data_IF_705916497919
#
_entry.id   IF_705916497919
#
_cell.length_a   1.000
_cell.length_b   1.000
_cell.length_c   1.000
_cell.angle_alpha   90.00
_cell.angle_beta   90.00
_cell.angle_gamma   90.00
#
_symmetry.space_group_name_H-M   'P 1'
#
loop_
_entity.id
_entity.type
_entity.pdbx_description
1 polymer ?
#
# COMPACT_ATOMS: atom_id res chain seq x y z
N UNK A 1 -13.34 -10.44 -5.37
CA UNK A 1 -13.31 -10.41 -3.98
C UNK A 1 -13.77 -9.37 -3.18
N UNK A 2 -14.70 -8.97 -2.88
CA UNK A 2 -15.56 -7.95 -1.80
C UNK A 2 -15.38 -7.95 -0.56
N UNK A 3 -13.49 -7.91 -0.22
CA UNK A 3 -13.54 -8.04 1.63
C UNK A 3 -14.03 -6.78 2.07
N UNK A 4 -14.24 -6.93 3.93
CA UNK A 4 -14.86 -6.86 4.64
C UNK A 4 -13.77 -5.53 4.71
N UNK A 5 -12.72 -5.05 4.19
CA UNK A 5 -11.76 -3.62 4.45
C UNK A 5 -12.28 -2.77 3.22
N UNK A 6 -13.04 -3.29 2.34
CA UNK A 6 -13.25 -2.33 1.62
C UNK A 6 -14.11 -0.75 1.66
N UNK A 7 -15.23 -1.35 2.46
CA UNK A 7 -16.07 0.07 2.95
C UNK A 7 -15.38 1.02 3.77
N UNK A 8 -14.03 -0.08 4.59
CA UNK A 8 -12.91 1.07 5.50
C UNK A 8 -11.99 1.66 4.64
N UNK A 9 -11.83 1.30 3.46
CA UNK A 9 -10.96 2.11 2.91
C UNK A 9 -11.83 3.00 1.80
N UNK A 10 -13.14 3.09 1.83
CA UNK A 10 -13.82 4.05 0.92
C UNK A 10 -14.43 5.30 2.09
N UNK A 11 -14.53 4.65 3.44
CA UNK A 11 -14.77 5.36 4.33
C UNK A 11 -13.31 6.51 4.81
N UNK A 12 -12.05 5.91 4.96
CA UNK A 12 -11.25 6.76 4.64
C UNK A 12 -10.99 7.62 3.64
N UNK A 13 -10.87 7.12 2.30
CA UNK A 13 -10.98 8.06 0.91
C UNK A 13 -12.12 9.12 1.15
N UNK A 14 -13.65 8.85 1.71
CA UNK A 14 -14.24 9.78 1.71
C UNK A 14 -13.91 11.07 3.41
N UNK A 15 -12.85 10.51 4.10
CA UNK A 15 -12.89 11.44 5.26
C UNK A 15 -11.44 12.42 5.20
N UNK A 16 -10.83 11.51 4.17
CA UNK A 16 -10.10 12.07 3.32
C UNK A 16 -10.12 13.29 2.13
N UNK A 17 -11.28 13.28 1.50
CA UNK A 17 -11.56 14.23 0.95
C UNK A 17 -11.08 13.86 -0.56
N UNK A 18 -10.51 12.57 -0.98
CA UNK A 18 -9.90 11.70 -2.29
C UNK A 18 -10.98 11.27 -3.37
N UNK A 19 -10.79 12.09 -4.62
CA UNK A 19 -11.57 11.55 -5.80
C UNK A 19 -11.38 9.71 -5.67
N UNK A 20 -12.21 9.43 -5.87
CA UNK A 20 -12.48 7.40 -5.92
C UNK A 20 -13.08 7.75 -7.23
N UNK A 21 -12.15 6.73 -8.44
CA UNK A 21 -12.43 5.98 -9.33
C UNK A 21 -12.09 4.71 -9.29
N UNK A 22 -13.12 3.89 -9.98
CA UNK A 22 -12.97 2.33 -10.65
C UNK A 22 -11.36 2.18 -11.17
N UNK A 23 -10.30 1.59 -10.48
CA UNK A 23 -9.13 1.41 -11.17
C UNK A 23 -9.17 0.03 -12.42
N UNK A 24 -8.52 -0.40 -12.72
CA UNK A 24 -7.85 -1.83 -13.43
C UNK A 24 -8.62 -3.06 -12.35
N UNK A 25 -9.04 -4.29 -12.71
CA UNK A 25 -9.28 -5.68 -12.17
C UNK A 25 -9.99 -5.14 -10.92
N UNK A 26 -10.90 -4.02 -10.88
CA UNK A 26 -11.73 -4.19 -9.68
C UNK A 26 -11.48 -3.46 -8.48
N UNK A 27 -10.31 -2.72 -8.45
CA UNK A 27 -9.54 -1.96 -7.23
C UNK A 27 -10.56 -0.20 -7.50
N UNK A 28 -10.59 -0.19 -6.41
CA UNK A 28 -10.80 1.18 -6.35
C UNK A 28 -9.45 2.18 -6.06
N UNK A 29 -9.43 3.11 -6.95
CA UNK A 29 -7.98 3.85 -6.76
C UNK A 29 -9.09 5.75 -6.36
N UNK A 30 -8.14 6.11 -5.16
CA UNK A 30 -8.93 7.55 -4.17
C UNK A 30 -7.23 7.64 -4.64
N UNK A 31 -7.32 9.69 -5.16
CA UNK A 31 -6.05 10.23 -5.17
C UNK A 31 -6.86 11.67 -4.67
N UNK A 32 -5.42 12.44 -4.04
CA UNK A 32 -5.44 13.50 -3.72
C UNK A 32 -5.37 13.55 -2.21
N UNK A 33 -4.94 12.31 -1.49
CA UNK A 33 -4.45 12.44 -0.14
C UNK A 33 -3.62 13.63 0.15
N UNK A 34 -4.08 14.07 1.27
CA UNK A 34 -3.63 15.09 1.64
C UNK A 34 -3.18 15.30 3.24
N UNK A 35 -3.73 14.46 3.71
CA UNK A 35 -2.85 14.44 5.31
C UNK A 35 -1.45 13.85 5.35
N UNK A 36 -1.21 14.21 6.73
CA UNK A 36 0.53 14.48 6.80
C UNK A 36 0.62 12.26 7.13
N UNK A 37 -0.05 11.78 7.46
CA UNK A 37 0.18 10.10 7.39
C UNK A 37 -0.46 9.68 6.66
N UNK A 38 -0.49 8.45 5.90
CA UNK A 38 1.04 7.82 5.84
C UNK A 38 2.11 8.37 4.95
N UNK A 39 3.13 8.56 5.22
CA UNK A 39 4.36 9.30 4.42
C UNK A 39 4.47 8.62 3.28
N UNK A 40 3.89 7.36 2.37
CA UNK A 40 3.93 6.35 1.72
C UNK A 40 3.44 7.05 0.42
N UNK A 41 3.67 7.66 -0.84
CA UNK A 41 3.24 8.00 -2.01
C UNK A 41 1.80 7.75 -2.34
N UNK A 42 1.40 5.87 -2.28
CA UNK A 42 0.45 5.49 -2.41
C UNK A 42 0.30 4.53 -0.98
N UNK A 43 -0.74 3.52 -0.75
CA UNK A 43 -1.19 2.68 0.20
C UNK A 43 -2.49 2.15 0.10
N UNK A 44 -2.10 0.45 -0.19
CA UNK A 44 -3.89 -0.13 -0.24
C UNK A 44 -4.47 -0.46 0.94
N UNK A 45 -5.56 -0.72 1.16
CA UNK A 45 -6.51 -0.99 1.78
C UNK A 45 -7.65 -1.27 1.75
N UNK A 46 -7.26 -3.13 1.73
CA UNK A 46 -8.59 -3.61 1.31
C UNK A 46 -8.39 -3.34 -0.31
N UNK A 47 -9.18 -3.47 -0.79
CA UNK A 47 -9.45 -2.86 -2.43
C UNK A 47 -9.77 -1.76 -2.83
N UNK A 48 -9.12 -0.38 -1.48
CA UNK A 48 -9.13 0.91 -2.32
C UNK A 48 -7.63 0.89 -1.86
N UNK A 49 -6.95 1.43 -3.37
CA UNK A 49 -5.63 2.28 -3.51
C UNK A 49 -5.76 3.41 -3.13
N UNK A 50 -5.09 4.16 -2.23
CA UNK A 50 -5.17 5.51 -1.86
C UNK A 50 -3.49 6.27 -2.17
N UNK A 51 -3.59 7.19 -3.56
CA UNK A 51 -2.63 7.58 -4.27
C UNK A 51 -2.45 9.30 -3.44
N UNK A 52 -1.09 9.70 -2.85
CA UNK A 52 -1.30 10.74 -2.40
C UNK A 52 -1.13 11.72 -3.70
N UNK A 53 -0.32 11.02 -4.97
CA UNK A 53 -0.84 11.71 -6.10
C UNK A 53 -1.74 11.81 -7.18
N UNK A 54 -1.84 13.21 -7.71
CA UNK A 54 -2.83 12.75 -9.16
C UNK A 54 -3.26 11.75 -9.55
N UNK A 55 -4.57 11.65 -10.33
CA UNK A 55 -4.98 10.30 -11.24
C UNK A 55 -3.91 9.54 -12.54
N UNK A 56 -3.41 10.87 -12.73
CA UNK A 56 -2.80 11.24 -14.15
C UNK A 56 -1.17 10.13 -13.35
N UNK A 57 -0.67 10.32 -12.51
CA UNK A 57 0.50 10.08 -11.98
C UNK A 57 0.32 8.39 -11.43
N UNK A 58 -0.54 8.04 -10.65
CA UNK A 58 -1.62 6.93 -10.61
C UNK A 58 -1.33 5.96 -11.92
N UNK A 59 -1.75 6.45 -12.75
CA UNK A 59 -2.66 5.36 -14.08
C UNK A 59 -1.37 5.21 -14.72
N UNK A 60 -0.02 5.70 -14.50
CA UNK A 60 0.86 6.03 -15.79
C UNK A 60 2.14 4.96 -14.85
N UNK A 61 1.74 5.01 -13.19
CA UNK A 61 2.13 3.97 -12.24
C UNK A 61 1.99 2.90 -12.71
N UNK A 62 2.10 1.70 -13.49
CA UNK A 62 1.66 0.25 -13.70
C UNK A 62 2.18 -0.51 -12.88
N UNK A 63 3.67 -0.43 -12.85
CA UNK A 63 4.38 -0.90 -11.60
C UNK A 63 4.00 -1.16 -10.62
N UNK A 64 3.51 0.38 -10.18
CA UNK A 64 3.53 0.78 -8.49
C UNK A 64 1.81 0.00 -8.17
N UNK A 65 1.05 -0.13 -9.11
CA UNK A 65 -0.74 -0.61 -9.21
C UNK A 65 -0.64 -2.07 -9.32
N UNK A 66 0.73 -2.62 -10.39
CA UNK A 66 0.80 -4.10 -9.58
C UNK A 66 1.31 -4.46 -8.51
N UNK A 67 2.19 -3.58 -7.66
CA UNK A 67 3.01 -3.56 -6.48
C UNK A 67 1.28 -3.54 -5.00
N UNK A 68 0.79 -2.49 -5.74
CA UNK A 68 -0.80 -2.19 -4.66
C UNK A 68 -1.49 -3.05 -4.57
N UNK A 69 -2.17 -3.81 -5.81
CA UNK A 69 -2.63 -4.95 -6.24
C UNK A 69 -2.64 -6.08 -5.37
N UNK A 70 -0.92 -6.59 -5.05
CA UNK A 70 -0.54 -7.47 -4.66
C UNK A 70 -0.83 -7.77 -3.09
N UNK A 71 -0.75 -6.30 -2.61
CA UNK A 71 -1.11 -5.69 -1.00
C UNK A 71 -2.39 -5.72 -1.18
N UNK A 72 -3.63 -5.67 -1.93
CA UNK A 72 -4.98 -5.86 -1.57
C UNK A 72 -5.02 -7.49 -1.60
N UNK A 73 -4.48 -8.18 -2.47
CA UNK A 73 -4.43 -9.98 -2.12
C UNK A 73 -3.98 -9.91 -0.70
N UNK A 74 -3.21 -9.71 -0.20
CA UNK A 74 -2.36 -9.66 1.16
C UNK A 74 -4.01 -9.54 2.22
N UNK A 75 -4.30 -8.41 1.89
CA UNK A 75 -5.24 -7.92 2.84
C UNK A 75 -6.76 -8.82 2.88
N UNK A 76 -6.65 -9.17 1.25
CA UNK A 76 -7.70 -10.81 1.43
C UNK A 76 -7.44 -11.43 2.53
N UNK A 77 -6.27 -12.27 1.93
CA UNK A 77 -5.71 -13.01 3.27
C UNK A 77 -5.73 -12.73 4.58
N UNK A 78 -5.37 -11.67 4.95
CA UNK A 78 -5.24 -11.41 6.22
C UNK A 78 -6.81 -10.56 7.05
N UNK A 79 -7.68 -10.87 6.35
CA UNK A 79 -9.03 -10.25 6.79
C UNK A 79 -9.17 -8.73 7.01
N UNK A 80 -8.02 -8.04 6.14
CA UNK A 80 -8.21 -6.50 6.23
C UNK A 80 -7.36 -5.86 7.32
N UNK A 81 -8.31 -5.33 8.37
CA UNK A 81 -7.36 -4.53 9.40
C UNK A 81 -6.43 -5.33 10.30
N UNK A 82 -6.33 -6.04 10.40
CA UNK A 82 -4.91 -7.39 11.01
C UNK A 82 -4.02 -7.02 10.44
N UNK A 83 -4.08 -6.67 9.09
CA UNK A 83 -2.86 -6.92 8.18
C UNK A 83 -1.98 -5.43 8.49
N UNK A 84 -2.91 -4.48 8.27
CA UNK A 84 -2.09 -3.37 9.05
C UNK A 84 -1.05 -3.11 10.20
N UNK A 85 -1.56 -3.73 11.07
CA UNK A 85 -1.30 -4.09 12.62
C UNK A 85 0.22 -4.68 12.41
N UNK A 86 0.36 -6.15 11.72
CA UNK A 86 1.48 -6.70 11.28
C UNK A 86 2.24 -5.97 10.33
N UNK A 87 1.78 -5.17 9.36
CA UNK A 87 2.57 -4.33 8.35
C UNK A 87 3.74 -3.09 8.82
N UNK A 88 2.70 -2.56 9.88
CA UNK A 88 3.32 -1.39 10.56
C UNK A 88 4.31 -1.91 11.78
N UNK A 89 4.52 -2.90 12.54
CA UNK A 89 5.11 -3.58 13.17
C UNK A 89 6.12 -3.95 12.31
N UNK A 90 5.76 -4.77 11.18
CA UNK A 90 7.27 -5.23 10.43
C UNK A 90 8.03 -4.33 9.80
N UNK A 91 7.37 -3.21 9.36
CA UNK A 91 7.62 -2.42 8.97
C UNK A 91 8.60 -1.35 9.97
N UNK A 92 8.08 -1.07 10.83
CA UNK A 92 9.10 -0.90 12.56
C UNK A 92 10.29 -1.74 13.00
N UNK A 93 10.08 -2.90 13.07
CA UNK A 93 10.76 -3.77 13.40
C UNK A 93 12.16 -3.26 11.90
N UNK A 94 12.16 -3.52 10.99
CA UNK A 94 12.97 -3.51 9.66
C UNK A 94 13.32 -2.26 9.75
N UNK A 95 12.87 -0.92 9.89
CA UNK A 95 13.03 0.68 10.45
C UNK A 95 14.50 0.68 11.28
N UNK A 96 14.03 -0.46 13.03
CA UNK A 96 15.20 -0.10 13.76
C UNK A 96 16.27 -1.53 13.58
N UNK A 97 15.99 -2.31 12.53
CA UNK A 97 17.29 -3.58 12.10
C UNK A 97 17.73 -2.65 11.22
N UNK A 98 17.13 -2.28 9.93
CA UNK A 98 17.77 -1.92 8.84
C UNK A 98 17.75 -0.98 8.41
N UNK A 99 17.58 0.04 9.51
CA UNK A 99 17.40 1.71 8.79
C UNK A 99 16.56 1.89 7.58
N UNK A 100 15.27 0.63 7.27
CA UNK A 100 14.45 1.30 6.18
C UNK A 100 13.21 0.34 6.54
N UNK A 101 12.07 0.78 5.99
CA UNK A 101 10.86 -0.38 6.16
C UNK A 101 10.31 -0.95 5.59
N UNK A 102 11.41 -1.77 4.67
CA UNK A 102 11.02 -2.55 3.50
C UNK A 102 12.07 -3.49 3.32
N UNK A 103 12.92 -3.74 3.40
CA UNK A 103 13.99 -5.11 3.56
C UNK A 103 13.84 -6.17 4.66
N UNK A 104 13.50 -5.44 5.58
CA UNK A 104 12.90 -6.97 6.67
C UNK A 104 11.37 -6.87 6.98
N UNK A 105 10.91 -6.24 5.86
CA UNK A 105 8.99 -6.45 5.88
C UNK A 105 9.20 -7.36 5.02
N UNK A 106 8.15 -8.82 5.32
CA UNK A 106 7.99 -9.89 4.92
C UNK A 106 6.53 -9.52 3.42
N UNK A 107 5.53 -8.35 4.16
CA UNK A 107 4.69 -7.96 3.19
C UNK A 107 5.15 -7.16 2.13
N UNK A 108 6.26 -6.46 2.31
CA UNK A 108 6.95 -5.35 1.01
C UNK A 108 8.45 -6.47 0.00
N UNK A 109 8.60 -7.92 0.95
CA UNK A 109 9.29 -8.59 0.05
C UNK A 109 7.79 -9.17 -1.01
N UNK A 110 7.24 -9.55 -0.61
CA UNK A 110 5.98 -10.86 -1.28
C UNK A 110 5.70 -9.65 -2.07
N UNK A 111 5.06 -8.52 -2.15
CA UNK A 111 4.47 -6.83 -3.04
C UNK A 111 5.96 -6.95 -3.98
N UNK A 112 6.72 -7.19 -3.77
CA UNK A 112 8.08 -7.00 -4.74
C UNK A 112 8.55 -5.19 -4.13
N UNK A 113 9.80 -5.52 -3.67
CA UNK A 113 10.96 -4.11 -3.45
C UNK A 113 11.24 -3.40 -4.40
N UNK A 114 11.09 -3.79 -5.56
CA UNK A 114 11.87 -2.93 -6.94
C UNK A 114 10.28 -1.99 -7.40
N UNK A 115 9.58 -3.02 -7.32
CA UNK A 115 8.22 -2.53 -8.03
C UNK A 115 7.48 -1.26 -7.37
N UNK A 116 7.72 -1.11 -5.53
CA UNK A 116 7.42 -0.06 -4.29
C UNK A 116 8.83 0.97 -4.59
N UNK A 117 9.87 0.49 -5.72
CA UNK A 117 10.76 1.35 -5.00
C UNK A 117 11.76 1.68 -4.62
N UNK A 118 11.97 0.13 -3.61
CA UNK A 118 12.56 -0.35 -2.96
C UNK A 118 13.55 -0.74 -2.99
N UNK A 119 15.20 -0.56 -2.54
CA UNK A 119 15.99 -1.48 -2.54
C UNK A 119 16.86 -2.48 -1.45
N UNK A 120 16.56 -3.80 -2.09
CA UNK A 120 16.88 -4.41 -0.98
C UNK A 120 18.46 -4.45 -0.10
N UNK A 121 18.27 -3.96 1.06
CA UNK A 121 19.40 -3.15 1.97
C UNK A 121 20.50 -4.90 2.95
N UNK A 122 19.28 -5.77 2.76
CA UNK A 122 19.86 -7.17 3.59
C UNK A 122 21.13 -7.55 2.96
N UNK A 123 21.06 -7.52 1.30
CA UNK A 123 21.83 -7.96 0.79
C UNK A 123 23.52 -7.40 0.79
N UNK A 124 23.45 -5.96 1.49
CA UNK A 124 24.70 -5.25 2.02
C UNK A 124 25.31 -5.85 3.24
N UNK A 125 24.48 -6.61 3.87
CA UNK A 125 25.29 -7.06 5.44
C UNK A 125 25.37 -8.26 5.09
N UNK A 126 25.75 -9.01 4.22
CA UNK A 126 26.25 -10.08 4.05
C UNK A 126 27.22 -10.27 3.24
#
# INVERSE_FOLDING_TARGET
>A
MLNASTPLGLVLAGLAGTRTFQGPRGLIVATGYRWRLPVAGAFTVGNVVIFRADADTALTGRVLLDHEERHSTQYAWCLGLPFLLFYFAAAAWSAVRYGDSASGNPFERHAGLEAGGYVDRRRRHE
#
